data_IF_122049441510
#
_entry.id   IF_122049441510
#
_cell.length_a   1.000
_cell.length_b   1.000
_cell.length_c   1.000
_cell.angle_alpha   90.00
_cell.angle_beta   90.00
_cell.angle_gamma   90.00
#
_symmetry.space_group_name_H-M   'P 1'
#
loop_
_entity.id
_entity.type
_entity.pdbx_description
1 polymer ?
#
# COMPACT_ATOMS: atom_id res chain seq x y z
N UNK A 1 -8.21 -26.92 2.20
CA UNK A 1 -7.38 -26.36 1.10
C UNK A 1 -7.11 -24.85 1.44
N UNK A 2 -5.53 -24.50 1.42
CA UNK A 2 -5.25 -23.13 2.28
C UNK A 2 -5.05 -22.03 1.21
N UNK A 3 -5.23 -21.05 1.85
CA UNK A 3 -5.86 -19.71 0.79
C UNK A 3 -3.66 -19.47 0.53
N UNK A 4 -3.11 -19.40 1.21
CA UNK A 4 -1.34 -19.63 0.64
C UNK A 4 -1.53 -20.22 -0.57
N UNK A 5 -2.08 -21.48 -1.12
CA UNK A 5 -1.88 -22.62 -2.15
C UNK A 5 -2.08 -21.66 -3.63
N UNK A 6 -3.23 -20.27 -3.55
CA UNK A 6 -4.16 -19.50 -4.55
C UNK A 6 -3.19 -18.64 -5.04
N UNK A 7 -2.49 -17.94 -4.30
CA UNK A 7 -1.59 -16.50 -4.05
C UNK A 7 -0.37 -17.36 -5.22
N UNK A 8 0.50 -18.26 -5.27
CA UNK A 8 1.64 -18.77 -5.53
C UNK A 8 1.84 -19.00 -6.91
N UNK A 9 0.25 -19.84 -6.87
CA UNK A 9 0.20 -20.36 -8.21
C UNK A 9 0.15 -19.38 -9.92
N UNK A 10 -0.63 -17.94 -9.90
CA UNK A 10 -0.54 -17.21 -10.39
C UNK A 10 0.76 -16.51 -11.29
N UNK A 11 1.75 -16.46 -11.06
CA UNK A 11 2.76 -15.74 -11.19
C UNK A 11 3.58 -17.55 -12.62
N UNK A 12 3.11 -17.83 -13.01
CA UNK A 12 4.07 -18.95 -13.99
C UNK A 12 3.65 -19.65 -14.74
N UNK A 13 3.18 -18.70 -15.99
CA UNK A 13 2.56 -18.95 -17.13
C UNK A 13 2.74 -17.81 -18.03
N UNK A 14 3.27 -18.49 -18.84
CA UNK A 14 3.39 -18.24 -20.68
C UNK A 14 4.55 -18.40 -21.45
N UNK A 15 4.27 -19.73 -21.83
CA UNK A 15 4.86 -19.96 -23.25
C UNK A 15 4.64 -20.01 -24.05
N UNK A 16 5.03 -19.68 -25.22
CA UNK A 16 5.04 -19.87 -26.98
C UNK A 16 5.77 -18.29 -27.43
N UNK A 17 6.73 -18.30 -28.30
CA UNK A 17 7.25 -18.81 -29.68
C UNK A 17 6.74 -17.72 -30.78
N UNK A 18 7.49 -17.53 -31.49
CA UNK A 18 7.49 -17.13 -32.85
C UNK A 18 9.03 -16.79 -33.53
N UNK A 19 9.29 -17.55 -34.83
CA UNK A 19 10.61 -17.37 -35.74
C UNK A 19 10.89 -16.64 -36.48
N UNK A 20 11.84 -15.75 -36.71
CA UNK A 20 12.40 -15.53 -38.21
C UNK A 20 14.06 -15.11 -38.49
N UNK A 21 14.18 -15.91 -39.73
CA UNK A 21 15.37 -15.97 -39.84
C UNK A 21 15.72 -14.58 -40.55
N UNK A 22 17.41 -14.82 -40.42
CA UNK A 22 18.37 -14.25 -41.37
C UNK A 22 18.00 -13.64 -42.72
N UNK A 23 18.52 -12.85 -43.36
CA UNK A 23 19.53 -12.28 -44.52
C UNK A 23 20.00 -10.87 -44.92
N UNK A 24 21.49 -10.85 -44.63
CA UNK A 24 21.89 -10.02 -46.05
C UNK A 24 22.50 -8.93 -46.47
N UNK A 25 23.30 -8.22 -46.14
CA UNK A 25 24.08 -7.58 -46.98
C UNK A 25 23.83 -5.97 -47.17
N UNK A 26 25.09 -5.16 -47.23
CA UNK A 26 26.20 -4.36 -47.50
C UNK A 26 26.70 -3.38 -47.10
N UNK A 27 27.90 -3.70 -47.19
CA UNK A 27 29.37 -2.11 -46.92
C UNK A 27 29.43 -1.24 -47.54
N UNK A 28 29.14 -0.27 -47.56
CA UNK A 28 30.09 0.71 -48.58
C UNK A 28 30.90 1.89 -47.03
N UNK A 29 32.06 2.10 -47.72
CA UNK A 29 33.33 2.77 -46.79
C UNK A 29 33.46 4.26 -47.55
N UNK A 30 33.59 5.09 -46.66
CA UNK A 30 34.52 5.73 -47.12
C UNK A 30 34.82 7.04 -45.95
N UNK A 31 36.34 7.42 -45.56
CA UNK A 31 36.80 8.12 -45.22
C UNK A 31 36.86 9.77 -44.86
N UNK A 32 37.29 10.08 -43.52
CA UNK A 32 37.27 11.51 -43.23
C UNK A 32 38.46 12.58 -44.22
N UNK A 33 38.01 13.61 -43.80
CA UNK A 33 39.31 14.71 -43.18
C UNK A 33 38.71 15.96 -42.30
N UNK A 34 39.34 15.93 -41.25
CA UNK A 34 39.24 16.96 -40.09
C UNK A 34 39.10 18.58 -40.48
N UNK A 35 38.06 19.06 -39.76
CA UNK A 35 38.79 20.55 -39.42
C UNK A 35 38.21 20.94 -38.35
N UNK A 36 38.60 21.68 -37.27
CA UNK A 36 38.21 21.91 -35.83
C UNK A 36 37.40 23.32 -36.34
N UNK A 37 36.20 23.29 -35.84
CA UNK A 37 35.36 24.88 -35.28
C UNK A 37 34.59 23.98 -34.08
N UNK A 38 35.43 25.39 -33.09
CA UNK A 38 34.88 25.38 -31.48
C UNK A 38 33.09 25.18 -31.32
N UNK A 39 32.27 24.53 -30.80
CA UNK A 39 30.61 24.90 -30.84
C UNK A 39 30.66 24.55 -29.60
N UNK A 40 30.50 25.63 -28.33
CA UNK A 40 30.31 25.69 -27.49
C UNK A 40 29.07 24.77 -27.19
N UNK A 41 28.56 23.80 -27.04
CA UNK A 41 27.43 23.24 -26.71
C UNK A 41 27.43 22.86 -25.39
N UNK A 42 26.52 24.18 -25.05
CA UNK A 42 25.89 24.15 -23.66
C UNK A 42 25.38 22.86 -23.21
N UNK A 43 25.71 23.11 -22.19
CA UNK A 43 25.24 21.58 -21.52
C UNK A 43 23.73 21.74 -20.96
N UNK A 44 23.00 22.10 -22.01
CA UNK A 44 21.38 21.98 -21.02
C UNK A 44 21.13 20.43 -20.63
N UNK A 45 21.58 20.89 -19.54
CA UNK A 45 20.76 20.04 -18.51
C UNK A 45 19.24 20.11 -18.61
N UNK A 46 19.14 18.78 -19.19
CA UNK A 46 17.23 18.53 -18.88
C UNK A 46 17.21 18.87 -17.95
N UNK A 47 16.29 20.08 -17.52
CA UNK A 47 15.51 19.97 -16.52
C UNK A 47 14.48 18.66 -16.98
N UNK A 48 14.86 17.87 -16.13
CA UNK A 48 13.78 16.58 -15.86
C UNK A 48 13.00 17.98 -14.68
N UNK A 49 12.04 18.03 -15.68
CA UNK A 49 10.62 18.80 -14.94
C UNK A 49 10.31 17.16 -14.17
N UNK A 50 10.52 17.38 -12.63
CA UNK A 50 9.59 16.43 -12.40
C UNK A 50 8.06 16.71 -12.40
N UNK A 51 7.95 16.07 -13.49
CA UNK A 51 5.91 16.81 -13.46
C UNK A 51 5.41 16.24 -12.03
N UNK A 52 5.05 16.81 -11.28
CA UNK A 52 4.25 16.32 -9.87
C UNK A 52 3.38 15.96 -10.74
N UNK A 53 3.14 14.73 -11.10
CA UNK A 53 1.79 13.79 -10.95
C UNK A 53 2.10 13.16 -9.52
N UNK A 54 1.02 14.19 -9.31
CA UNK A 54 0.39 13.29 -7.83
C UNK A 54 0.82 11.72 -7.50
N UNK A 55 1.67 11.61 -6.50
CA UNK A 55 2.02 10.26 -6.32
C UNK A 55 0.83 10.04 -5.37
N UNK A 56 -0.43 9.08 -5.98
CA UNK A 56 -1.54 8.97 -5.20
C UNK A 56 -1.03 7.63 -4.81
N UNK A 57 -1.83 7.44 -3.14
CA UNK A 57 -1.45 6.44 -2.51
C UNK A 57 -2.88 5.49 -2.83
N UNK A 58 -2.66 4.22 -2.71
CA UNK A 58 -3.97 3.60 -3.06
C UNK A 58 -4.04 2.57 -1.66
N UNK A 59 -4.84 2.47 -0.92
CA UNK A 59 -4.79 1.69 0.33
C UNK A 59 -5.86 0.64 0.56
N UNK A 60 -5.62 -0.28 0.77
CA UNK A 60 -6.87 -1.11 0.52
C UNK A 60 -6.95 -2.25 2.14
N UNK A 61 -7.52 -2.05 2.83
CA UNK A 61 -8.29 -3.42 4.13
C UNK A 61 -8.54 -4.03 3.34
N UNK A 62 -8.38 -5.06 3.52
CA UNK A 62 -8.84 -6.65 3.09
C UNK A 62 -9.25 -7.40 5.04
N UNK A 63 -10.17 -7.62 5.11
CA UNK A 63 -10.38 -8.21 6.51
C UNK A 63 -11.91 -9.46 5.79
N UNK A 64 -11.32 -10.82 6.22
CA UNK A 64 -12.13 -12.26 5.60
C UNK A 64 -12.31 -11.98 4.17
N UNK A 65 -13.11 -11.93 3.52
CA UNK A 65 -13.48 -11.93 2.37
C UNK A 65 -14.11 -10.63 1.32
N UNK A 66 -13.77 -9.45 2.35
CA UNK A 66 -14.25 -8.09 2.34
C UNK A 66 -12.89 -7.49 2.03
N UNK A 67 -12.98 -6.66 0.57
CA UNK A 67 -11.94 -5.90 0.39
C UNK A 67 -12.92 -4.42 0.04
N UNK A 68 -11.77 -3.17 1.18
CA UNK A 68 -12.31 -1.71 1.09
C UNK A 68 -11.25 -0.92 0.78
N UNK A 69 -11.79 0.35 0.15
CA UNK A 69 -10.73 0.96 -0.39
C UNK A 69 -10.63 2.24 0.52
N UNK A 70 -9.32 2.83 1.27
CA UNK A 70 -8.93 3.68 1.86
C UNK A 70 -8.80 5.06 1.59
N UNK A 71 -9.72 6.39 1.93
CA UNK A 71 -8.73 7.66 1.54
C UNK A 71 -7.68 8.19 2.58
N UNK A 72 -7.64 7.22 3.47
CA UNK A 72 -6.36 8.01 4.55
C UNK A 72 -6.22 6.50 6.07
N UNK A 73 -5.08 6.93 5.95
CA UNK A 73 -4.13 5.55 6.48
C UNK A 73 -3.63 6.02 7.94
N UNK A 74 -3.40 5.83 9.26
CA UNK A 74 -2.99 6.39 10.28
C UNK A 74 -2.53 4.81 11.17
N UNK A 75 -1.45 4.88 11.71
CA UNK A 75 -0.84 3.54 13.02
C UNK A 75 -0.47 4.63 14.28
N UNK A 76 -0.87 4.17 15.07
CA UNK A 76 -0.28 4.58 16.29
C UNK A 76 0.67 3.90 17.39
N UNK A 77 1.99 3.55 17.89
CA UNK A 77 2.47 3.44 18.84
C UNK A 77 2.35 4.22 20.51
N UNK A 78 2.28 3.75 21.27
CA UNK A 78 3.13 4.48 22.70
C UNK A 78 3.99 3.90 23.32
N UNK A 79 5.16 4.46 24.21
CA UNK A 79 5.67 3.98 25.35
C UNK A 79 5.47 5.07 26.59
N UNK A 80 5.42 4.80 27.48
CA UNK A 80 5.18 5.05 28.40
C UNK A 80 6.51 5.95 28.80
N UNK A 81 6.97 7.03 29.14
CA UNK A 81 7.66 7.82 30.11
C UNK A 81 7.80 8.01 31.73
N UNK A 82 9.26 8.19 32.00
CA UNK A 82 9.66 8.21 33.58
C UNK A 82 9.02 9.79 33.50
N UNK A 83 9.65 9.92 34.98
CA UNK A 83 9.76 11.15 35.52
C UNK A 83 10.47 12.42 34.54
N UNK A 84 11.30 11.96 33.96
CA UNK A 84 12.57 13.06 32.94
C UNK A 84 12.10 12.72 31.51
N UNK A 85 10.91 11.89 31.41
CA UNK A 85 10.50 12.47 29.78
C UNK A 85 11.50 11.24 29.01
N UNK A 86 12.16 9.86 29.60
CA UNK A 86 12.99 9.02 29.03
C UNK A 86 12.14 7.70 29.09
N UNK A 87 11.99 7.03 27.94
CA UNK A 87 11.02 5.86 28.12
C UNK A 87 10.92 4.88 29.05
N UNK A 88 10.16 4.95 29.44
CA UNK A 88 10.77 3.52 30.63
C UNK A 88 9.54 2.82 30.75
N UNK A 89 8.93 2.62 29.63
CA UNK A 89 7.60 1.26 29.85
C UNK A 89 7.77 0.37 28.57
N UNK A 90 6.82 -0.47 28.57
CA UNK A 90 6.39 -1.27 27.31
C UNK A 90 6.07 -0.59 26.18
N UNK A 91 6.13 -1.11 24.90
CA UNK A 91 5.37 -0.51 23.60
C UNK A 91 4.28 -0.90 24.23
N UNK A 92 3.21 -0.02 23.56
CA UNK A 92 1.57 -0.67 23.61
C UNK A 92 0.75 0.04 22.27
N UNK A 93 -0.23 0.01 21.60
CA UNK A 93 -0.70 0.54 20.63
C UNK A 93 -1.12 -0.51 19.61
N UNK A 94 -0.04 0.13 18.63
CA UNK A 94 -0.97 -0.71 16.94
C UNK A 94 -2.61 -0.49 16.34
N UNK A 95 -2.98 0.78 16.94
CA UNK A 95 -4.01 1.19 16.70
C UNK A 95 -4.00 1.59 14.77
N UNK A 96 -4.80 0.91 13.98
CA UNK A 96 -4.57 0.92 12.73
C UNK A 96 -6.11 1.81 12.87
N UNK A 97 -5.90 3.07 11.86
CA UNK A 97 -6.73 4.14 11.37
C UNK A 97 -7.12 4.69 10.42
N UNK A 98 -8.48 3.84 9.90
CA UNK A 98 -8.88 4.40 8.26
C UNK A 98 -9.88 5.48 8.27
N UNK A 99 -9.81 6.21 7.27
CA UNK A 99 -10.64 6.50 6.58
C UNK A 99 -11.11 5.69 5.38
N UNK A 100 -12.52 5.34 5.14
CA UNK A 100 -12.95 4.59 4.33
C UNK A 100 -13.46 5.52 3.26
N UNK A 101 -13.30 4.36 1.84
CA UNK A 101 -14.11 5.43 0.81
C UNK A 101 -15.57 4.81 0.54
N UNK A 102 -16.48 5.87 -0.16
CA UNK A 102 -17.64 5.36 -0.35
C UNK A 102 -17.99 4.18 -0.31
N UNK A 103 -18.93 3.18 0.07
CA UNK A 103 -19.50 1.85 0.11
C UNK A 103 -20.21 1.05 -0.41
N UNK A 104 -20.35 0.57 -1.38
CA UNK A 104 -21.75 0.25 -1.75
C UNK A 104 -22.63 -0.65 -0.99
N UNK A 105 -21.32 -2.12 -0.07
CA UNK A 105 -21.99 -2.78 0.78
C UNK A 105 -21.31 -2.29 1.81
N UNK A 106 -21.78 -2.32 3.54
CA UNK A 106 -20.81 -2.44 4.82
C UNK A 106 -21.43 -3.19 5.48
N UNK A 107 -22.32 -4.22 5.26
CA UNK A 107 -23.18 -5.38 5.86
C UNK A 107 -21.73 -6.36 7.04
N UNK A 108 -20.34 -6.73 6.19
CA UNK A 108 -19.50 -7.34 7.02
C UNK A 108 -18.84 -6.50 8.76
N UNK A 109 -19.40 -5.69 7.92
CA UNK A 109 -18.14 -4.20 8.65
C UNK A 109 -18.85 -4.10 9.65
N UNK A 110 -20.02 -3.66 9.44
CA UNK A 110 -21.46 -4.39 10.46
C UNK A 110 -21.58 -5.21 11.22
N UNK A 111 -21.51 -6.19 10.96
CA UNK A 111 -21.47 -7.44 11.55
C UNK A 111 -20.54 -7.96 12.69
N UNK A 112 -18.87 -6.73 12.16
CA UNK A 112 -17.82 -6.51 12.99
C UNK A 112 -18.15 -6.04 14.29
N UNK A 113 -18.83 -4.63 14.03
CA UNK A 113 -19.34 -3.79 14.87
C UNK A 113 -20.21 -4.48 16.00
N UNK A 114 -21.19 -5.16 15.74
CA UNK A 114 -22.50 -5.51 16.58
C UNK A 114 -21.39 -6.87 17.14
N UNK A 115 -20.22 -7.42 17.14
CA UNK A 115 -20.05 -9.26 17.12
C UNK A 115 -18.74 -8.13 18.10
N UNK A 116 -19.44 -7.96 19.38
CA UNK A 116 -18.08 -7.81 20.58
C UNK A 116 -16.79 -8.98 21.11
N UNK A 117 -17.12 -9.78 20.38
CA UNK A 117 -16.34 -10.94 20.71
C UNK A 117 -15.66 -11.53 19.57
N UNK A 118 -15.94 -10.75 18.05
CA UNK A 118 -15.52 -11.21 16.85
C UNK A 118 -13.94 -10.81 16.98
N UNK A 119 -13.62 -11.67 16.22
CA UNK A 119 -11.85 -12.01 15.82
C UNK A 119 -11.81 -12.29 14.58
N UNK A 120 -11.07 -10.99 13.83
CA UNK A 120 -10.95 -11.23 12.42
C UNK A 120 -9.53 -10.97 12.39
N UNK A 121 -8.67 -11.27 11.17
CA UNK A 121 -7.74 -11.55 10.51
C UNK A 121 -7.68 -10.51 9.28
N UNK A 122 -6.31 -9.84 9.12
CA UNK A 122 -6.80 -8.84 7.40
C UNK A 122 -4.68 -8.52 7.48
N UNK A 123 -5.20 -7.43 6.56
CA UNK A 123 -4.26 -6.76 6.49
C UNK A 123 -4.71 -5.29 5.59
N UNK A 124 -4.14 -4.06 6.10
CA UNK A 124 -3.45 -3.04 5.16
C UNK A 124 -2.82 -3.01 3.85
N UNK A 125 -2.61 -2.72 3.22
CA UNK A 125 -2.05 -2.64 1.96
C UNK A 125 -1.87 -1.46 1.35
N UNK A 126 -0.66 -0.49 1.10
CA UNK A 126 -0.43 0.40 0.25
C UNK A 126 0.22 0.47 -0.75
N UNK A 127 -0.22 1.11 -1.45
CA UNK A 127 0.93 0.72 -3.15
C UNK A 127 0.61 2.14 -3.43
N UNK A 128 1.72 2.41 -4.19
CA UNK A 128 1.78 3.42 -5.26
C UNK A 128 1.30 3.56 -6.49
N UNK A 129 0.45 4.72 -6.83
CA UNK A 129 0.15 4.65 -8.34
C UNK A 129 0.86 5.91 -8.78
N UNK A 130 1.51 5.54 -10.07
CA UNK A 130 1.93 6.75 -10.88
C UNK A 130 0.81 6.24 -12.20
N UNK A 131 0.35 7.20 -12.79
CA UNK A 131 -0.40 7.48 -13.78
C UNK A 131 -1.43 6.47 -14.37
N UNK A 132 -1.99 6.14 -13.50
CA UNK A 132 -3.20 4.98 -13.39
C UNK A 132 -2.95 3.81 -12.61
N UNK A 133 -1.44 3.41 -12.79
CA UNK A 133 -0.84 1.92 -12.89
C UNK A 133 -0.63 1.77 -11.45
N UNK A 134 -1.17 0.70 -10.86
CA UNK A 134 -0.50 0.59 -9.36
C UNK A 134 0.70 -0.47 -9.54
N UNK A 135 1.41 -0.30 -8.20
CA UNK A 135 2.71 -1.10 -8.24
C UNK A 135 2.27 -2.58 -8.59
N UNK A 136 3.39 -3.03 -8.43
CA UNK A 136 2.90 -4.50 -8.42
C UNK A 136 3.28 -5.16 -6.86
N UNK A 137 4.03 -4.56 -6.32
CA UNK A 137 4.11 -4.43 -4.50
C UNK A 137 3.60 -3.68 -3.60
N UNK A 138 3.02 -3.89 -2.70
CA UNK A 138 3.00 -2.52 -1.36
C UNK A 138 4.36 -1.86 -0.93
N UNK A 139 4.34 -0.50 -0.95
CA UNK A 139 5.06 -0.13 -0.21
C UNK A 139 5.38 -0.25 1.63
N UNK A 140 3.94 -0.72 1.92
CA UNK A 140 3.41 -1.04 3.36
C UNK A 140 2.58 -1.94 3.50
N UNK A 141 2.95 -2.66 4.29
CA UNK A 141 1.68 -4.32 4.48
C UNK A 141 1.84 -4.36 5.81
N UNK A 142 1.04 -4.27 6.41
CA UNK A 142 0.44 -4.69 7.75
C UNK A 142 -0.82 -5.52 7.71
N UNK A 143 0.13 -6.99 8.63
CA UNK A 143 -0.99 -8.17 8.81
C UNK A 143 -1.64 -7.67 9.96
N UNK A 144 -2.55 -7.96 10.72
CA UNK A 144 -3.38 -8.20 11.95
C UNK A 144 -4.14 -9.60 12.05
N UNK A 145 -3.96 -9.88 13.29
CA UNK A 145 -4.45 -11.55 13.66
C UNK A 145 -5.35 -10.59 15.04
N UNK A 146 -5.97 -11.69 15.25
CA UNK A 146 -7.25 -11.48 16.40
C UNK A 146 -7.83 -9.65 16.81
N UNK A 147 -7.82 -8.96 15.39
CA UNK A 147 -8.50 -7.64 15.65
C UNK A 147 -9.86 -7.65 16.00
N UNK A 148 -10.12 -6.47 16.51
CA UNK A 148 -11.43 -6.17 17.02
C UNK A 148 -11.72 -4.49 16.57
N UNK A 149 -12.71 -3.95 16.20
CA UNK A 149 -13.21 -3.03 15.58
C UNK A 149 -13.19 -2.56 17.09
N UNK A 150 -12.31 -1.64 17.41
CA UNK A 150 -12.04 -0.55 18.80
C UNK A 150 -13.47 0.61 18.29
N UNK A 151 -13.27 1.23 17.45
CA UNK A 151 -14.08 2.11 17.41
C UNK A 151 -14.56 2.50 15.67
N UNK A 152 -15.75 3.08 15.37
CA UNK A 152 -16.64 3.21 13.82
C UNK A 152 -17.08 4.80 14.45
N UNK A 153 -16.77 5.31 13.38
CA UNK A 153 -17.96 6.24 12.95
C UNK A 153 -18.17 6.93 12.15
N UNK A 154 -19.67 7.01 11.52
CA UNK A 154 -20.13 7.35 9.70
C UNK A 154 -20.82 8.86 10.50
N UNK A 155 -20.75 9.58 9.18
CA UNK A 155 -21.54 10.47 9.60
C UNK A 155 -21.58 11.09 7.77
N UNK A 156 -23.02 11.40 7.61
CA UNK A 156 -23.40 11.86 6.12
C UNK A 156 -23.53 13.10 6.36
N UNK A 157 -23.09 14.27 5.16
CA UNK A 157 -24.06 15.74 5.17
C UNK A 157 -24.57 15.43 4.15
N UNK A 158 -26.11 15.77 3.57
CA UNK A 158 -26.58 15.46 2.46
C UNK A 158 -26.38 16.90 1.57
N UNK A 159 -26.13 17.97 2.22
CA UNK A 159 -25.65 19.04 1.58
C UNK A 159 -24.20 18.99 0.83
N UNK A 160 -22.99 18.47 0.82
CA UNK A 160 -21.82 18.35 0.20
C UNK A 160 -21.15 17.15 -0.20
N UNK A 161 -22.26 16.15 0.14
CA UNK A 161 -21.93 14.71 -0.65
C UNK A 161 -20.71 14.27 0.38
N UNK A 162 -20.03 14.90 1.68
CA UNK A 162 -19.65 14.00 2.24
C UNK A 162 -20.18 12.90 3.25
N UNK A 163 -19.71 12.19 2.57
CA UNK A 163 -19.76 10.80 3.08
C UNK A 163 -17.94 10.24 3.83
N UNK A 164 -18.14 10.28 5.10
CA UNK A 164 -17.28 10.04 5.47
C UNK A 164 -17.26 8.77 7.02
N UNK A 165 -16.78 7.55 6.33
CA UNK A 165 -16.88 6.21 7.36
C UNK A 165 -15.47 5.89 8.13
N UNK A 166 -15.18 6.22 9.27
CA UNK A 166 -13.76 6.33 9.85
C UNK A 166 -13.97 4.93 11.02
N UNK A 167 -12.67 4.21 10.55
CA UNK A 167 -13.06 2.71 10.84
C UNK A 167 -11.59 3.16 12.21
N UNK A 168 -11.53 2.09 13.33
CA UNK A 168 -10.31 2.32 14.43
C UNK A 168 -10.36 0.77 14.44
N UNK A 169 -9.12 0.01 14.13
CA UNK A 169 -8.87 -1.78 14.17
C UNK A 169 -7.91 -1.62 15.74
N UNK A 170 -7.79 -2.41 16.52
CA UNK A 170 -6.90 -2.75 17.43
C UNK A 170 -6.79 -4.41 17.13
N UNK A 171 -5.65 -4.91 17.28
CA UNK A 171 -5.43 -6.12 17.25
C UNK A 171 -4.35 -7.03 18.15
N UNK A 172 -4.59 -8.53 18.58
CA UNK A 172 -3.77 -8.99 19.60
C UNK A 172 -1.98 -9.07 18.90
N UNK A 173 -1.84 -9.21 17.78
CA UNK A 173 -0.60 -9.34 16.93
C UNK A 173 -1.02 -8.61 15.30
N UNK A 174 0.35 -7.72 15.54
CA UNK A 174 0.57 -7.29 14.28
C UNK A 174 1.92 -7.53 13.21
N UNK A 175 1.73 -7.73 11.82
CA UNK A 175 3.49 -7.93 11.72
C UNK A 175 3.33 -6.45 10.72
N UNK A 176 4.19 -5.86 10.39
CA UNK A 176 4.41 -4.56 9.53
C UNK A 176 5.68 -5.15 9.21
N UNK A 177 5.84 -5.22 7.37
CA UNK A 177 7.56 -5.39 6.57
C UNK A 177 7.43 -6.81 7.37
N UNK A 178 8.62 -7.05 7.95
CA UNK A 178 9.52 -7.78 8.80
C UNK A 178 9.49 -8.45 9.68
N UNK A 179 8.55 -7.42 10.79
CA UNK A 179 8.98 -6.93 11.97
C UNK A 179 7.58 -7.07 12.82
N UNK A 180 7.44 -8.12 14.33
CA UNK A 180 6.38 -8.20 14.61
C UNK A 180 5.96 -7.58 15.90
N UNK A 181 4.40 -7.04 16.21
CA UNK A 181 3.92 -6.95 17.27
C UNK A 181 3.33 -7.28 18.05
N UNK A 182 3.41 -7.71 19.34
CA UNK A 182 2.51 -8.30 20.13
C UNK A 182 1.76 -7.70 20.99
N UNK A 183 0.33 -7.04 21.02
CA UNK A 183 -0.34 -6.49 21.97
C UNK A 183 -0.68 -7.83 23.10
N UNK A 184 -0.03 -7.52 24.61
CA UNK A 184 -0.63 -8.47 25.81
C UNK A 184 -1.68 -7.84 26.35
N UNK A 185 -2.73 -8.10 25.76
CA UNK A 185 -3.75 -7.42 26.72
C UNK A 185 -3.76 -8.45 28.02
N UNK A 186 -3.88 -7.89 28.81
CA UNK A 186 -4.19 -8.27 30.24
C UNK A 186 -5.82 -8.95 30.18
N UNK A 187 -5.30 -9.96 30.55
CA UNK A 187 -7.64 -10.86 30.54
C UNK A 187 -7.88 -10.13 31.93
#
# INVERSE_FOLDING_TARGET
MNFWSKLWRKNNISESSETHSDRKEAEVKQELPGRSVKEQKQERAAHIVHNEQDELLQILLEVEQSVYEAAWFDIDFNQEKDKEGRPDGSVYGGIISLKLKEMESEDSLYEWLAQTQGRHEGSVSIYRKCNGKISGEPICNIIFKDACCAGYHKYLRGVTSEDVTELKITSRYLKIGDEEFENNWRN
#
